data_IF_870454880487
#
_entry.id   IF_870454880487
#
_cell.length_a   1.000
_cell.length_b   1.000
_cell.length_c   1.000
_cell.angle_alpha   90.00
_cell.angle_beta   90.00
_cell.angle_gamma   90.00
#
_symmetry.space_group_name_H-M   'P 1'
#
loop_
_entity.id
_entity.type
_entity.pdbx_description
1 polymer ?
#
# COMPACT_ATOMS: atom_id res chain seq x y z
N UNK A 1 -5.27 2.40 -72.39
CA UNK A 1 -6.16 1.61 -72.46
C UNK A 1 -6.67 1.29 -71.79
N UNK A 2 -7.38 2.06 -71.65
CA UNK A 2 -9.10 1.12 -71.03
C UNK A 2 -9.18 0.16 -70.00
N UNK A 3 -10.11 0.20 -69.71
CA UNK A 3 -11.13 0.93 -69.05
C UNK A 3 -12.25 0.77 -67.62
N UNK A 4 -12.33 1.67 -66.96
CA UNK A 4 -13.85 2.25 -66.83
C UNK A 4 -14.87 0.75 -66.44
N UNK A 5 -14.80 0.75 -65.02
CA UNK A 5 -16.91 0.74 -64.85
C UNK A 5 -16.95 0.77 -63.53
N UNK A 6 -17.84 2.09 -63.53
CA UNK A 6 -18.66 2.34 -62.75
C UNK A 6 -19.98 0.99 -61.81
N UNK A 7 -20.32 1.50 -60.92
CA UNK A 7 -21.73 0.77 -59.93
C UNK A 7 -22.27 1.43 -58.87
N UNK A 8 -23.03 2.07 -58.99
CA UNK A 8 -23.70 2.85 -58.36
C UNK A 8 -24.67 1.96 -57.45
N UNK A 9 -25.23 1.66 -56.27
CA UNK A 9 -26.13 1.50 -55.75
C UNK A 9 -26.53 1.30 -54.15
N UNK A 10 -27.34 2.15 -54.10
CA UNK A 10 -28.80 2.92 -53.68
C UNK A 10 -28.83 1.83 -52.35
N UNK A 11 -28.76 3.04 -51.04
CA UNK A 11 -29.82 2.89 -50.26
C UNK A 11 -30.58 1.96 -49.70
N UNK A 12 -30.80 1.76 -48.40
CA UNK A 12 -31.86 1.39 -47.44
C UNK A 12 -31.78 2.36 -46.26
N UNK A 13 -32.19 3.23 -45.85
CA UNK A 13 -32.57 3.46 -43.93
C UNK A 13 -33.83 2.59 -43.25
N UNK A 14 -33.10 2.30 -42.81
CA UNK A 14 -34.26 1.50 -41.29
C UNK A 14 -34.20 2.36 -40.25
N UNK A 15 -34.85 3.10 -39.80
CA UNK A 15 -35.43 3.62 -38.65
C UNK A 15 -35.84 2.77 -37.87
N UNK A 16 -35.07 2.28 -36.90
CA UNK A 16 -35.52 1.82 -35.50
C UNK A 16 -35.91 2.78 -34.18
N UNK A 17 -36.92 3.02 -34.19
CA UNK A 17 -37.45 3.85 -32.93
C UNK A 17 -37.16 3.07 -31.71
N UNK A 18 -36.03 3.26 -30.65
CA UNK A 18 -36.74 2.37 -29.65
C UNK A 18 -37.62 3.35 -28.42
N UNK A 19 -38.20 2.83 -28.08
CA UNK A 19 -39.47 3.24 -26.50
C UNK A 19 -38.43 3.07 -25.12
N UNK A 20 -38.04 4.31 -24.80
CA UNK A 20 -37.50 3.92 -23.45
C UNK A 20 -38.94 4.18 -22.30
N UNK A 21 -39.15 2.62 -21.83
CA UNK A 21 -39.95 2.55 -20.99
C UNK A 21 -39.38 2.48 -19.66
N UNK A 22 -39.50 3.61 -18.64
CA UNK A 22 -39.22 3.92 -17.33
C UNK A 22 -40.12 2.66 -16.56
N UNK A 23 -39.56 1.56 -15.72
CA UNK A 23 -39.79 1.36 -14.96
C UNK A 23 -39.24 1.29 -13.88
N UNK A 24 -39.83 1.93 -12.48
CA UNK A 24 -39.47 1.93 -10.91
C UNK A 24 -39.06 0.97 -10.56
N UNK A 25 -38.93 0.63 -9.14
CA UNK A 25 -38.70 -0.09 -8.28
C UNK A 25 -38.28 -1.13 -7.81
N UNK A 26 -37.49 -1.12 -7.00
CA UNK A 26 -36.85 -2.60 -6.21
C UNK A 26 -35.71 -2.85 -5.24
N UNK A 27 -35.95 -2.13 -3.91
CA UNK A 27 -34.75 -2.55 -2.95
C UNK A 27 -33.82 -3.52 -3.50
N UNK A 28 -32.69 -3.62 -3.47
CA UNK A 28 -31.92 -5.20 -3.18
C UNK A 28 -30.66 -5.00 -2.77
N UNK A 29 -30.83 -5.36 -1.64
CA UNK A 29 -29.23 -4.84 -0.61
C UNK A 29 -28.42 -5.94 -1.60
N UNK A 30 -27.50 -6.09 -1.81
CA UNK A 30 -26.53 -6.10 -1.85
C UNK A 30 -24.88 -5.36 -1.10
N UNK A 31 -24.39 -6.72 -0.77
CA UNK A 31 -22.83 -6.53 -0.03
C UNK A 31 -22.21 -5.73 -0.92
N UNK A 32 -21.64 -4.53 -1.03
CA UNK A 32 -20.68 -3.99 -2.00
C UNK A 32 -19.65 -4.10 -0.94
N UNK A 33 -18.70 -4.56 -1.61
CA UNK A 33 -17.24 -4.80 -0.96
C UNK A 33 -16.86 -3.18 -1.38
N UNK A 34 -16.69 -2.64 -0.46
CA UNK A 34 -16.35 -1.05 -0.09
C UNK A 34 -15.29 -0.80 -1.54
N UNK A 35 -15.60 -0.60 -2.68
CA UNK A 35 -14.25 0.07 -3.29
C UNK A 35 -14.85 1.26 -2.97
N UNK A 36 -13.62 2.06 -2.08
CA UNK A 36 -12.85 3.21 -1.66
C UNK A 36 -13.22 4.34 -3.22
N UNK A 37 -14.04 4.58 -3.73
CA UNK A 37 -14.63 5.74 -4.39
C UNK A 37 -14.22 6.61 -3.90
N UNK A 38 -12.69 7.34 -4.36
CA UNK A 38 -12.27 8.81 -3.95
C UNK A 38 -13.26 10.04 -4.41
N UNK A 39 -14.51 9.70 -4.20
CA UNK A 39 -14.85 10.90 -4.53
C UNK A 39 -16.21 11.69 -3.05
N UNK A 40 -15.30 13.09 -3.05
CA UNK A 40 -15.73 14.41 -2.52
C UNK A 40 -15.90 14.04 -0.97
N UNK A 41 -14.42 13.64 -0.15
CA UNK A 41 -14.26 13.58 1.39
C UNK A 41 -15.16 13.13 2.30
N UNK A 42 -14.97 11.72 2.91
CA UNK A 42 -14.79 10.81 3.60
C UNK A 42 -14.85 10.63 4.63
N UNK A 43 -15.34 9.51 5.05
CA UNK A 43 -14.30 8.85 6.57
C UNK A 43 -13.29 7.43 6.09
N UNK A 44 -12.20 7.66 5.90
CA UNK A 44 -11.45 6.41 5.09
C UNK A 44 -10.82 5.65 6.18
N UNK A 45 -10.50 4.28 5.41
CA UNK A 45 -9.06 3.53 6.30
C UNK A 45 -8.49 3.23 5.05
N UNK A 46 -7.02 3.76 4.96
CA UNK A 46 -6.08 4.30 4.26
C UNK A 46 -5.13 2.68 4.66
N UNK A 47 -4.25 2.25 3.84
CA UNK A 47 -3.01 1.17 3.95
C UNK A 47 -2.03 1.46 2.86
N UNK A 48 -0.67 2.16 3.17
CA UNK A 48 -0.17 2.01 2.19
C UNK A 48 1.62 2.64 3.47
N UNK A 49 2.59 2.89 2.20
CA UNK A 49 3.85 3.03 2.94
C UNK A 49 3.28 4.74 2.95
N UNK A 50 4.30 5.46 3.80
CA UNK A 50 4.77 6.40 3.96
C UNK A 50 5.75 6.77 3.15
N UNK A 51 5.23 8.55 2.24
CA UNK A 51 6.20 8.60 1.05
C UNK A 51 7.15 10.04 1.27
N UNK A 52 6.42 10.51 2.51
CA UNK A 52 7.08 11.77 3.29
C UNK A 52 6.45 12.04 4.11
N UNK A 53 7.26 13.28 4.76
CA UNK A 53 6.42 14.38 6.04
C UNK A 53 6.45 15.77 5.55
N UNK A 54 5.55 16.34 6.49
CA UNK A 54 4.81 17.94 6.69
C UNK A 54 3.68 17.64 7.05
N UNK A 55 3.36 16.46 7.22
CA UNK A 55 2.09 15.71 7.39
C UNK A 55 2.41 14.24 7.10
N UNK A 56 1.85 13.58 7.15
CA UNK A 56 1.91 12.03 6.52
C UNK A 56 1.52 11.00 5.73
N UNK A 57 2.16 11.52 4.19
CA UNK A 57 1.94 11.26 2.91
C UNK A 57 1.86 9.68 2.58
N UNK A 58 0.07 9.34 2.12
CA UNK A 58 0.26 7.78 2.37
C UNK A 58 -0.73 7.70 1.15
N UNK A 59 -0.51 6.95 -0.27
CA UNK A 59 -1.61 6.74 -1.31
C UNK A 59 -1.01 8.10 -2.13
N UNK A 60 -0.75 9.27 -1.61
CA UNK A 60 -0.66 10.54 -2.67
C UNK A 60 -1.90 11.35 -2.09
N UNK A 61 -2.45 10.84 -0.51
CA UNK A 61 -2.82 11.92 0.38
C UNK A 61 -1.91 12.06 1.71
N UNK A 62 -2.07 13.97 1.67
CA UNK A 62 -1.02 14.27 2.73
C UNK A 62 -2.35 14.20 4.20
N UNK A 63 -2.06 13.37 4.77
CA UNK A 63 -2.53 13.12 6.37
C UNK A 63 -2.31 14.49 7.26
N UNK A 64 -3.29 15.51 7.58
CA UNK A 64 -2.21 16.35 8.73
C UNK A 64 -2.66 14.90 10.57
N UNK A 65 -1.51 15.17 10.96
CA UNK A 65 -1.77 13.98 12.38
C UNK A 65 -2.13 14.68 13.64
N UNK A 66 -2.08 15.85 13.54
CA UNK A 66 -2.25 16.86 14.68
C UNK A 66 -3.24 16.20 15.54
N UNK A 67 -3.70 15.78 16.12
CA UNK A 67 -4.38 15.47 17.80
C UNK A 67 -4.40 13.87 17.25
N UNK A 68 -4.20 13.23 16.43
CA UNK A 68 -4.17 11.85 15.96
C UNK A 68 -3.46 10.87 17.39
N UNK A 69 -3.89 9.88 17.42
CA UNK A 69 -3.35 8.69 18.26
C UNK A 69 -2.41 7.92 17.18
N UNK A 70 -1.33 8.02 17.32
CA UNK A 70 -0.18 6.85 16.80
C UNK A 70 -0.14 6.45 17.55
N UNK A 71 -0.20 4.91 17.40
CA UNK A 71 0.69 3.33 17.71
C UNK A 71 1.62 3.31 16.78
N UNK A 72 2.99 2.45 17.17
CA UNK A 72 4.00 1.63 17.09
C UNK A 72 3.87 0.35 17.08
N UNK A 73 3.93 -0.32 16.71
CA UNK A 73 3.74 -2.06 17.51
C UNK A 73 3.35 -2.14 18.58
N UNK A 74 1.67 -1.78 19.06
CA UNK A 74 0.98 -1.77 20.15
C UNK A 74 1.34 -0.87 20.88
N UNK A 75 2.15 -0.01 20.98
CA UNK A 75 2.91 1.04 21.76
C UNK A 75 2.48 2.64 21.32
N UNK A 76 2.06 3.28 22.19
CA UNK A 76 1.99 4.81 21.56
C UNK A 76 3.22 5.39 21.47
N UNK A 77 3.15 6.09 20.21
CA UNK A 77 4.10 7.25 19.91
C UNK A 77 3.73 7.94 19.06
N UNK A 78 4.77 8.82 18.09
CA UNK A 78 4.53 9.85 17.96
C UNK A 78 4.41 10.13 16.36
N UNK A 79 4.42 10.91 15.74
CA UNK A 79 4.76 11.50 14.12
C UNK A 79 6.65 11.18 13.93
N UNK A 80 7.00 11.71 15.04
CA UNK A 80 8.63 11.71 14.74
C UNK A 80 8.99 10.35 15.08
N UNK A 81 8.79 9.44 15.07
CA UNK A 81 8.88 7.84 15.54
C UNK A 81 8.44 7.44 14.26
N UNK A 82 7.54 7.67 13.47
CA UNK A 82 7.62 7.33 11.93
C UNK A 82 8.44 8.05 10.94
N UNK A 83 8.73 6.45 10.31
CA UNK A 83 9.87 6.50 8.63
C UNK A 83 9.20 6.38 7.30
N UNK A 84 9.63 7.09 6.58
CA UNK A 84 9.36 6.74 5.16
C UNK A 84 10.24 5.38 4.72
N UNK A 85 8.68 4.87 3.99
CA UNK A 85 8.90 3.48 3.80
C UNK A 85 8.17 2.26 4.59
N UNK A 86 7.85 2.83 6.19
CA UNK A 86 7.09 1.91 6.63
C UNK A 86 5.44 1.96 6.18
N UNK A 87 5.08 0.92 5.95
CA UNK A 87 3.37 0.67 5.69
C UNK A 87 2.54 1.09 6.60
N UNK A 88 2.13 1.72 7.01
CA UNK A 88 0.96 2.25 8.34
C UNK A 88 -0.69 1.91 7.61
N UNK A 89 -1.79 2.00 8.79
CA UNK A 89 -2.87 2.22 8.46
C UNK A 89 -3.60 3.36 9.06
N UNK A 90 -3.86 4.41 7.72
CA UNK A 90 -4.36 5.38 8.26
C UNK A 90 -5.80 5.57 8.82
N UNK A 91 -6.54 5.94 9.75
CA UNK A 91 -7.93 6.76 10.31
C UNK A 91 -8.06 7.52 10.24
N UNK A 92 -8.89 8.20 8.97
CA UNK A 92 -9.36 9.53 9.19
C UNK A 92 -10.49 10.04 7.93
N UNK A 93 -10.17 11.25 8.10
CA UNK A 93 -10.82 11.61 6.75
C UNK A 93 -10.18 12.43 5.25
N UNK A 94 -10.47 11.96 4.36
CA UNK A 94 -9.66 13.14 3.06
C UNK A 94 -10.95 14.10 2.99
N UNK A 95 -10.24 15.20 2.67
CA UNK A 95 -10.96 16.56 2.18
C UNK A 95 -11.56 16.44 0.57
N UNK A 96 -12.85 17.54 0.00
CA UNK A 96 -12.84 16.92 -0.99
C UNK A 96 -12.04 17.28 -2.29
N UNK A 97 -10.72 17.85 -2.14
CA UNK A 97 -10.01 17.91 -3.24
C UNK A 97 -9.07 16.05 -3.19
N UNK A 98 -9.67 15.47 -2.31
CA UNK A 98 -9.23 14.24 -2.72
C UNK A 98 -7.23 14.34 -2.56
N UNK A 99 -6.53 14.84 -1.96
CA UNK A 99 -5.06 15.28 -1.84
C UNK A 99 -4.77 15.43 -0.54
N UNK A 100 -5.87 15.90 0.48
CA UNK A 100 -5.68 16.53 2.11
C UNK A 100 -6.37 15.49 2.60
N UNK A 101 -6.46 15.30 3.60
CA UNK A 101 -6.63 14.68 5.05
C UNK A 101 -6.11 14.42 6.26
N UNK A 102 -7.17 14.39 7.50
CA UNK A 102 -6.90 14.73 8.79
C UNK A 102 -7.17 13.10 9.49
N UNK A 103 -5.87 12.69 9.97
CA UNK A 103 -5.86 11.28 10.21
C UNK A 103 -6.49 11.69 11.93
N UNK A 104 -7.21 10.62 12.46
CA UNK A 104 -7.84 10.33 13.72
C UNK A 104 -6.58 9.67 14.38
N UNK A 105 -6.19 8.50 13.39
CA UNK A 105 -5.38 7.13 14.12
C UNK A 105 -4.48 6.94 13.09
N UNK A 106 -2.43 6.75 13.18
CA UNK A 106 -1.98 5.86 12.39
C UNK A 106 -1.47 5.19 13.09
N UNK A 107 -1.44 3.91 12.54
CA UNK A 107 -1.19 2.51 13.02
C UNK A 107 0.21 2.14 12.20
N UNK A 108 1.66 1.86 13.16
CA UNK A 108 2.13 1.23 12.45
C UNK A 108 2.51 -0.09 13.18
N UNK A 109 2.96 -1.15 12.42
CA UNK A 109 3.08 -2.94 12.42
C UNK A 109 3.99 -3.01 11.66
N UNK A 110 5.22 -3.67 12.56
CA UNK A 110 5.85 -4.92 11.53
C UNK A 110 5.42 -5.85 10.57
N UNK A 111 5.72 -6.27 9.82
CA UNK A 111 5.62 -7.71 9.16
C UNK A 111 6.32 -8.63 9.75
N UNK A 112 7.80 -8.49 10.85
CA UNK A 112 9.09 -9.22 11.05
C UNK A 112 9.74 -8.68 11.59
N UNK A 113 10.05 -8.81 12.40
CA UNK A 113 11.04 -8.70 13.37
C UNK A 113 12.43 -9.57 13.88
N UNK A 114 13.36 -9.72 14.01
CA UNK A 114 14.09 -10.76 14.14
C UNK A 114 15.43 -10.74 13.51
N UNK A 115 16.10 -12.12 13.67
CA UNK A 115 17.51 -12.10 13.09
C UNK A 115 17.51 -12.66 11.88
N UNK A 116 18.39 -11.67 11.22
CA UNK A 116 18.58 -12.23 9.29
C UNK A 116 19.16 -13.94 9.35
N UNK A 117 18.67 -14.77 8.98
CA UNK A 117 19.29 -15.73 8.64
C UNK A 117 19.78 -16.22 7.36
N UNK A 118 19.36 -15.98 6.56
CA UNK A 118 20.47 -15.92 5.08
C UNK A 118 20.04 -14.51 4.77
N UNK A 119 21.20 -14.46 3.61
CA UNK A 119 21.54 -12.91 2.49
C UNK A 119 21.72 -13.76 1.24
N UNK A 120 20.75 -13.26 -0.16
CA UNK A 120 20.72 -13.76 -1.38
C UNK A 120 21.07 -12.66 -2.04
N UNK A 121 22.45 -12.47 -2.23
CA UNK A 121 22.65 -10.71 -2.95
C UNK A 121 22.16 -10.94 -4.47
N UNK A 122 22.18 -12.03 -4.88
CA UNK A 122 21.79 -12.12 -6.49
C UNK A 122 20.43 -11.84 -6.70
N UNK A 123 19.67 -12.56 -5.86
CA UNK A 123 18.25 -12.36 -5.95
C UNK A 123 17.60 -11.08 -5.24
N UNK A 124 18.13 -10.67 -4.55
CA UNK A 124 17.86 -9.66 -3.33
C UNK A 124 16.87 -10.25 -2.43
N UNK A 125 17.44 -11.08 -1.71
CA UNK A 125 16.20 -11.74 -0.60
C UNK A 125 17.05 -12.18 0.87
N UNK A 126 16.20 -11.83 1.74
CA UNK A 126 16.41 -12.45 2.99
C UNK A 126 15.66 -13.63 3.60
N UNK A 127 16.03 -14.00 4.45
CA UNK A 127 15.55 -14.61 5.71
C UNK A 127 15.20 -14.02 6.90
N UNK A 128 14.03 -13.68 7.75
CA UNK A 128 14.25 -13.69 9.15
C UNK A 128 12.75 -14.44 9.14
N UNK A 129 13.28 -14.96 10.63
CA UNK A 129 12.13 -16.61 11.11
C UNK A 129 11.50 -16.88 10.34
N UNK A 130 12.06 -17.59 9.57
CA UNK A 130 11.52 -18.35 8.14
C UNK A 130 11.05 -17.72 7.37
N UNK A 131 10.56 -16.31 7.70
CA UNK A 131 10.26 -15.57 6.07
C UNK A 131 10.76 -14.90 5.27
N UNK A 132 10.40 -15.19 3.62
CA UNK A 132 11.34 -14.71 2.83
C UNK A 132 10.67 -13.16 2.62
N UNK A 133 11.97 -12.55 3.05
CA UNK A 133 11.73 -11.05 2.24
C UNK A 133 12.21 -10.50 1.16
N UNK A 134 11.86 -10.14 0.10
CA UNK A 134 12.17 -9.83 -1.29
C UNK A 134 12.74 -8.37 -1.29
N UNK A 135 12.91 -7.67 -1.62
CA UNK A 135 14.02 -6.47 -1.29
C UNK A 135 13.88 -5.70 -2.71
N UNK A 136 13.78 -4.57 -3.13
CA UNK A 136 13.87 -3.87 -4.74
C UNK A 136 14.65 -2.37 -4.45
N UNK A 137 14.22 -2.15 -5.27
CA UNK A 137 14.86 -0.56 -5.54
C UNK A 137 14.42 0.29 -4.70
N UNK A 138 12.49 0.11 -4.55
CA UNK A 138 12.17 1.05 -3.65
C UNK A 138 12.09 0.59 -1.99
N UNK A 139 12.82 -0.40 -1.58
CA UNK A 139 13.33 -0.49 -0.26
C UNK A 139 13.81 0.43 0.69
N UNK A 140 13.21 1.27 1.17
CA UNK A 140 13.90 2.04 2.18
C UNK A 140 14.88 1.48 3.19
N UNK A 141 16.11 1.82 3.52
CA UNK A 141 17.32 1.16 4.51
C UNK A 141 17.19 2.08 6.03
N UNK A 142 17.28 2.22 6.72
CA UNK A 142 17.38 2.87 8.12
C UNK A 142 18.77 3.51 8.20
N UNK A 143 19.57 4.12 9.11
CA UNK A 143 20.59 4.96 9.04
C UNK A 143 21.51 4.15 9.71
N UNK A 144 20.77 3.22 10.71
CA UNK A 144 22.20 1.96 10.84
C UNK A 144 22.18 0.66 10.20
N UNK A 145 22.28 0.68 9.07
CA UNK A 145 22.67 0.00 7.90
C UNK A 145 23.54 0.69 6.89
N UNK A 146 24.71 0.41 6.66
CA UNK A 146 26.22 0.82 5.67
C UNK A 146 26.63 -0.25 5.13
N UNK A 147 26.51 0.09 3.97
CA UNK A 147 25.76 0.72 2.98
C UNK A 147 24.06 0.85 3.30
N UNK A 148 23.74 1.75 2.75
CA UNK A 148 22.28 1.33 3.01
C UNK A 148 21.76 0.59 1.71
N UNK A 149 21.82 -0.41 1.77
CA UNK A 149 21.38 -1.84 0.86
C UNK A 149 21.63 -3.00 1.80
N UNK A 150 20.98 -4.52 0.89
CA UNK A 150 21.13 -5.47 1.43
C UNK A 150 22.56 -5.65 1.55
N UNK A 151 23.46 -5.04 1.21
CA UNK A 151 24.78 -5.71 1.22
C UNK A 151 26.00 -4.83 2.85
N UNK A 152 25.12 -4.05 3.16
CA UNK A 152 25.12 -3.46 4.62
C UNK A 152 24.64 -4.86 5.69
N UNK A 153 24.13 -5.71 5.18
CA UNK A 153 23.19 -6.41 6.06
C UNK A 153 24.40 -7.36 6.74
N UNK A 154 24.19 -8.31 8.04
CA UNK A 154 25.16 -9.70 8.03
C UNK A 154 24.15 -10.48 8.52
N UNK A 155 24.48 -12.15 8.37
CA UNK A 155 23.60 -12.68 9.25
C UNK A 155 23.70 -12.99 10.49
N UNK A 156 22.66 -13.07 10.64
CA UNK A 156 22.91 -12.57 12.94
C UNK A 156 22.16 -10.98 13.24
N UNK A 157 22.02 -9.80 12.19
CA UNK A 157 21.72 -8.78 12.98
C UNK A 157 20.33 -8.67 13.11
N UNK A 158 19.92 -8.14 14.09
CA UNK A 158 18.47 -7.52 14.03
C UNK A 158 17.71 -7.13 13.25
N UNK A 159 17.11 -6.89 12.70
CA UNK A 159 15.91 -6.21 11.95
C UNK A 159 14.62 -6.06 12.15
N UNK A 160 14.03 -5.07 11.63
CA UNK A 160 12.71 -4.78 11.66
C UNK A 160 12.18 -4.92 10.30
N UNK A 161 11.02 -5.20 9.43
CA UNK A 161 10.90 -5.32 8.11
C UNK A 161 9.68 -4.60 8.05
N UNK A 162 8.93 -3.55 7.24
CA UNK A 162 8.05 -3.19 6.94
C UNK A 162 7.62 -3.68 5.88
N UNK A 163 6.22 -3.66 5.58
CA UNK A 163 6.07 -4.41 3.70
C UNK A 163 4.61 -4.57 3.77
N UNK A 164 4.50 -5.52 3.06
CA UNK A 164 3.63 -6.24 2.24
C UNK A 164 3.69 -7.69 2.03
N UNK A 165 2.49 -8.38 2.73
CA UNK A 165 2.26 -9.87 2.13
C UNK A 165 1.98 -10.16 0.91
N UNK A 166 2.80 -10.66 0.03
CA UNK A 166 2.84 -11.17 -1.41
C UNK A 166 1.38 -12.92 -1.23
N UNK A 167 0.71 -12.62 -2.03
CA UNK A 167 -0.03 -14.08 -1.69
C UNK A 167 0.71 -15.28 -1.58
N UNK A 168 1.59 -15.47 -1.66
CA UNK A 168 3.16 -16.82 -1.74
C UNK A 168 3.58 -16.48 -0.34
N UNK A 169 3.20 -15.58 0.11
CA UNK A 169 3.69 -15.53 1.65
C UNK A 169 5.18 -14.93 1.82
N UNK A 170 5.66 -14.17 0.51
CA UNK A 170 6.92 -13.61 0.58
C UNK A 170 6.51 -11.93 1.13
N UNK A 171 7.26 -11.56 2.26
CA UNK A 171 7.00 -9.92 2.34
C UNK A 171 7.57 -9.44 1.55
N UNK A 172 7.41 -8.30 0.81
CA UNK A 172 8.10 -7.24 -0.47
C UNK A 172 8.26 -5.47 0.74
N UNK A 173 9.54 -5.82 0.98
CA UNK A 173 10.30 -5.30 2.00
C UNK A 173 9.90 -3.48 1.26
N UNK A 174 9.69 -2.51 2.25
CA UNK A 174 9.24 -1.35 1.82
C UNK A 174 10.59 -0.68 2.61
N UNK A 175 10.40 -0.75 3.80
CA UNK A 175 11.51 -0.61 5.10
C UNK A 175 12.23 -1.82 5.45
N UNK A 176 13.52 -1.37 5.64
CA UNK A 176 14.34 -2.45 6.78
C UNK A 176 15.21 -1.73 7.69
N UNK A 177 15.12 -1.55 8.90
CA UNK A 177 15.58 -0.97 9.78
C UNK A 177 16.48 -2.55 10.97
N UNK A 178 17.66 -1.66 11.07
CA UNK A 178 18.45 -2.53 11.90
C UNK A 178 17.91 -2.05 13.57
N UNK A 179 17.83 -3.24 14.27
CA UNK A 179 17.12 -3.15 15.73
C UNK A 179 18.68 -3.44 16.73
N UNK A 180 18.20 -3.06 17.41
CA UNK A 180 19.31 -3.71 19.10
C UNK A 180 19.26 -4.87 19.30
N UNK A 181 19.81 -5.14 19.60
CA UNK A 181 20.15 -6.89 19.69
C UNK A 181 18.90 -7.68 21.18
N UNK A 182 18.90 -6.57 21.73
CA UNK A 182 17.78 -6.92 22.79
C UNK A 182 15.75 -6.44 22.08
N UNK A 183 15.77 -6.06 21.31
CA UNK A 183 14.84 -5.82 20.82
C UNK A 183 13.85 -7.19 20.79
N UNK A 184 12.56 -7.31 20.75
CA UNK A 184 11.39 -8.03 20.57
C UNK A 184 11.75 -9.02 19.44
N UNK A 185 11.15 -10.33 19.31
CA UNK A 185 11.57 -11.02 18.17
C UNK A 185 9.80 -10.91 18.09
N UNK A 186 9.13 -10.95 16.48
CA UNK A 186 7.80 -10.39 16.45
C UNK A 186 8.04 -11.18 14.60
N UNK A 187 6.40 -12.28 14.51
CA UNK A 187 6.40 -12.47 13.46
C UNK A 187 4.66 -12.02 13.41
N UNK A 188 4.38 -11.70 12.21
CA UNK A 188 2.55 -11.40 12.22
C UNK A 188 1.98 -12.42 11.10
N UNK A 189 1.13 -12.94 10.98
CA UNK A 189 0.47 -14.23 10.35
C UNK A 189 -1.19 -14.40 10.61
N UNK A 190 -1.41 -14.73 9.75
CA UNK A 190 -3.11 -15.14 9.68
C UNK A 190 -3.13 -16.36 10.30
N UNK A 191 -3.70 -16.71 11.29
CA UNK A 191 -3.90 -18.23 11.88
C UNK A 191 -5.38 -18.83 11.42
N UNK A 192 -4.83 -20.05 10.53
CA UNK A 192 -5.79 -20.80 9.75
C UNK A 192 -6.73 -21.83 10.38
#
# INVERSE_FOLDING_TARGET
MMHADTALGRWMTFGVAILVAACGGGGGSSSDGVTAGIDRGGIVTATGSITGFGSVHVNGVHYVTTGATITLDDNPGTESDLRVGQVVRIEGRIEQDGVNGTATRVIFDDEVEGPVQSIDLGNLRLVVLGRTVQVSTQTSFGDRISPRSLEGLAVGDRIEVSGRVATTGVVEATRIERKNAQSSVEVKGTIA
#
